data_IF_479304825448
#
_entry.id   IF_479304825448
#
_cell.length_a   1.000
_cell.length_b   1.000
_cell.length_c   1.000
_cell.angle_alpha   90.00
_cell.angle_beta   90.00
_cell.angle_gamma   90.00
#
_symmetry.space_group_name_H-M   'P 1'
#
loop_
_entity.id
_entity.type
_entity.pdbx_description
1 polymer ?
#
# COMPACT_ATOMS: atom_id res chain seq x y z
N UNK A 1 34.32 -26.98 13.22
CA UNK A 1 33.45 -25.54 13.71
C UNK A 1 32.31 -26.27 13.29
N UNK A 2 31.31 -26.85 14.06
CA UNK A 2 30.03 -26.48 13.71
C UNK A 2 28.73 -24.95 13.53
N UNK A 3 28.57 -24.84 12.65
CA UNK A 3 27.59 -24.16 11.66
C UNK A 3 26.53 -24.11 12.68
N UNK A 4 26.71 -22.94 13.59
CA UNK A 4 25.44 -22.68 14.35
C UNK A 4 24.18 -22.14 13.32
N UNK A 5 23.12 -23.01 13.30
CA UNK A 5 22.26 -23.16 12.86
C UNK A 5 21.08 -21.22 13.34
N UNK A 6 21.54 -20.22 12.99
CA UNK A 6 20.41 -19.04 13.37
C UNK A 6 19.01 -20.17 13.14
N UNK A 7 18.30 -20.54 14.05
CA UNK A 7 17.32 -20.60 14.10
C UNK A 7 16.62 -19.48 13.78
N UNK A 8 15.56 -18.75 13.03
CA UNK A 8 15.00 -18.21 12.53
C UNK A 8 13.91 -18.11 13.38
N UNK A 9 13.96 -17.86 14.84
CA UNK A 9 13.13 -17.36 15.53
C UNK A 9 11.78 -17.05 15.24
N UNK A 10 10.56 -17.91 15.73
CA UNK A 10 9.12 -17.97 15.23
C UNK A 10 8.93 -16.42 14.94
N UNK A 11 8.67 -15.72 13.98
CA UNK A 11 7.87 -14.08 13.71
C UNK A 11 6.64 -14.26 14.73
N UNK A 12 6.83 -13.37 15.70
CA UNK A 12 5.80 -13.06 16.33
C UNK A 12 4.62 -13.27 16.41
N UNK A 13 3.96 -14.62 17.05
CA UNK A 13 2.45 -14.36 16.50
C UNK A 13 1.32 -13.58 16.59
N UNK A 14 2.26 -12.56 17.22
CA UNK A 14 1.37 -11.17 16.95
C UNK A 14 1.72 -10.37 16.00
N UNK A 15 2.78 -10.26 15.39
CA UNK A 15 2.99 -9.80 13.93
C UNK A 15 2.32 -10.77 13.20
N UNK A 16 2.17 -12.17 12.96
CA UNK A 16 1.91 -13.21 12.08
C UNK A 16 -0.14 -12.78 12.10
N UNK A 17 -0.72 -12.34 13.06
CA UNK A 17 -2.19 -11.94 12.95
C UNK A 17 -2.12 -10.24 12.63
N UNK A 18 -0.84 -9.61 13.07
CA UNK A 18 -0.97 -7.95 12.51
C UNK A 18 -1.22 -8.18 11.08
N UNK A 19 -0.65 -9.12 10.46
CA UNK A 19 -0.34 -8.91 8.96
C UNK A 19 -1.58 -9.56 8.44
N UNK A 20 -1.86 -10.85 9.10
CA UNK A 20 -3.14 -11.14 8.78
C UNK A 20 -4.66 -10.53 8.75
N UNK A 21 -4.53 -9.33 9.70
CA UNK A 21 -5.66 -8.20 9.69
C UNK A 21 -5.13 -7.44 8.85
N UNK A 22 -4.04 -7.30 7.96
CA UNK A 22 -3.86 -6.37 6.84
C UNK A 22 -4.74 -6.93 5.26
N UNK A 23 -4.88 -8.08 5.59
CA UNK A 23 -5.58 -8.80 4.30
C UNK A 23 -7.30 -8.34 4.67
N UNK A 24 -7.81 -8.11 5.81
CA UNK A 24 -9.25 -7.58 5.70
C UNK A 24 -9.18 -6.38 5.13
N UNK A 25 -8.68 -5.42 4.87
CA UNK A 25 -8.81 -4.10 3.67
C UNK A 25 -8.97 -4.15 3.14
N UNK A 26 -7.81 -5.27 2.05
CA UNK A 26 -7.17 -5.69 1.04
C UNK A 26 -8.93 -6.41 0.39
N UNK A 27 -9.20 -7.45 0.66
CA UNK A 27 -10.15 -8.14 0.35
C UNK A 27 -11.32 -7.31 0.58
N UNK A 28 -11.18 -6.61 1.67
CA UNK A 28 -12.78 -5.60 1.97
C UNK A 28 -12.73 -4.67 -0.27
N UNK A 29 -11.82 -4.19 0.06
CA UNK A 29 -11.27 -2.84 -1.36
C UNK A 29 -11.35 -4.31 -2.56
N UNK A 30 -11.02 -5.34 -2.83
CA UNK A 30 -10.85 -6.64 -3.79
C UNK A 30 -12.81 -6.67 -4.30
N UNK A 31 -13.49 -6.63 -2.86
CA UNK A 31 -14.81 -6.88 -2.98
C UNK A 31 -15.49 -5.59 -3.65
N UNK A 32 -15.02 -4.77 -2.86
CA UNK A 32 -15.97 -3.30 -3.50
C UNK A 32 -15.57 -2.92 -4.91
N UNK A 33 -14.25 -3.06 -5.47
CA UNK A 33 -14.21 -2.54 -7.02
C UNK A 33 -14.87 -4.00 -7.57
N UNK A 34 -15.14 -5.62 -7.41
CA UNK A 34 -16.01 -6.14 -8.14
C UNK A 34 -17.49 -6.25 -7.71
N UNK A 35 -17.61 -5.46 -6.79
CA UNK A 35 -19.79 -5.40 -6.80
C UNK A 35 -19.59 -3.77 -7.87
N UNK A 36 -18.57 -2.78 -7.60
CA UNK A 36 -18.54 -1.91 -8.70
C UNK A 36 -18.73 -2.18 -10.20
N UNK A 37 -17.95 -3.30 -10.69
CA UNK A 37 -17.36 -3.69 -11.58
C UNK A 37 -18.65 -4.79 -12.28
N UNK A 38 -19.82 -5.36 -11.42
CA UNK A 38 -21.06 -5.66 -11.61
C UNK A 38 -22.17 -4.77 -11.58
N UNK A 39 -22.01 -3.42 -11.25
CA UNK A 39 -23.08 -2.44 -11.20
C UNK A 39 -23.55 -2.28 -10.26
N UNK A 40 -22.95 -3.24 -9.19
CA UNK A 40 -23.54 -3.11 -7.70
C UNK A 40 -23.13 -1.92 -6.85
N UNK A 41 -24.21 -0.69 -6.44
CA UNK A 41 -23.53 0.68 -5.71
C UNK A 41 -24.12 0.04 -4.14
N UNK A 42 -23.52 0.02 -3.56
CA UNK A 42 -23.38 -0.06 -2.09
C UNK A 42 -24.07 1.03 -1.04
N UNK A 43 -23.16 2.51 -1.81
CA UNK A 43 -23.26 3.63 -1.19
C UNK A 43 -22.98 4.59 -2.78
N UNK A 44 -24.44 5.71 -2.42
CA UNK A 44 -24.48 6.68 -3.39
C UNK A 44 -23.55 7.89 -2.82
N UNK A 45 -22.63 8.48 -3.92
CA UNK A 45 -22.56 8.31 -5.48
C UNK A 45 -21.53 7.38 -5.65
N UNK A 46 -21.55 7.01 -6.47
CA UNK A 46 -20.84 5.43 -7.05
C UNK A 46 -19.17 5.58 -7.04
N UNK A 47 -18.84 6.85 -7.15
CA UNK A 47 -17.25 7.60 -7.42
C UNK A 47 -16.88 7.15 -6.05
N UNK A 48 -17.81 7.06 -4.72
CA UNK A 48 -17.20 6.83 -3.41
C UNK A 48 -17.04 5.87 -3.14
N UNK A 49 -17.49 4.48 -3.78
CA UNK A 49 -17.16 2.79 -3.57
C UNK A 49 -16.08 2.58 -3.89
N UNK A 50 -15.22 3.12 -5.22
CA UNK A 50 -14.66 2.47 -5.83
C UNK A 50 -13.11 3.57 -5.29
N UNK A 51 -13.61 4.90 -4.64
CA UNK A 51 -12.34 5.53 -3.80
C UNK A 51 -12.44 4.68 -2.51
N UNK A 52 -13.42 4.46 -1.99
CA UNK A 52 -13.19 3.93 -0.56
C UNK A 52 -12.48 2.25 -0.99
N UNK A 53 -12.65 1.92 -1.80
CA UNK A 53 -11.99 0.53 -2.37
C UNK A 53 -10.18 0.75 -2.48
N UNK A 54 -9.98 1.90 -3.14
CA UNK A 54 -8.66 2.00 -3.65
C UNK A 54 -7.83 2.39 -2.80
N UNK A 55 -8.52 3.62 -1.31
CA UNK A 55 -7.87 3.59 -0.36
C UNK A 55 -8.07 2.44 0.57
N UNK A 56 -8.84 1.27 0.96
CA UNK A 56 -8.26 -0.01 1.44
C UNK A 56 -7.29 -0.96 0.99
N UNK A 57 -7.14 -1.09 -0.40
CA UNK A 57 -5.86 -1.22 -0.75
C UNK A 57 -4.38 -0.78 -0.68
N UNK A 58 -4.30 0.59 -0.36
CA UNK A 58 -3.05 1.18 -0.02
C UNK A 58 -3.18 0.92 1.26
N UNK A 59 -3.77 1.26 2.12
CA UNK A 59 -4.28 1.00 3.35
C UNK A 59 -3.13 -0.06 3.97
N UNK A 60 -3.75 -0.97 3.14
CA UNK A 60 -3.09 -2.83 3.25
C UNK A 60 -2.09 -2.34 3.02
N UNK A 61 -1.32 -2.38 1.73
CA UNK A 61 -0.11 -2.17 1.51
C UNK A 61 0.68 -1.65 2.63
N UNK A 62 0.21 -0.47 2.54
CA UNK A 62 1.07 0.94 3.57
C UNK A 62 0.83 -0.13 5.01
N UNK A 63 0.09 -0.56 5.59
CA UNK A 63 0.25 -1.28 6.63
C UNK A 63 1.24 -1.96 6.76
N UNK A 64 1.05 -3.57 5.98
CA UNK A 64 2.11 -4.58 5.82
C UNK A 64 3.13 -4.46 5.79
N UNK A 65 3.39 -3.13 4.93
CA UNK A 65 4.96 -2.87 4.64
C UNK A 65 5.43 -2.42 6.26
N UNK A 66 4.64 -1.49 6.70
CA UNK A 66 4.89 -0.75 8.11
C UNK A 66 5.02 -1.75 9.26
N UNK A 67 4.27 -2.92 9.49
CA UNK A 67 4.47 -4.04 10.12
C UNK A 67 5.51 -4.88 10.07
N UNK A 68 6.12 -5.05 8.44
CA UNK A 68 7.34 -5.08 8.18
C UNK A 68 8.85 -4.46 8.53
N UNK A 69 7.96 -3.60 8.97
CA UNK A 69 9.30 -2.45 9.05
C UNK A 69 10.37 -1.81 7.45
N UNK A 70 9.48 -2.45 6.54
CA UNK A 70 10.10 -1.55 5.13
C UNK A 70 9.10 -0.27 5.18
N UNK A 71 9.72 0.54 5.65
CA UNK A 71 9.79 2.05 5.36
C UNK A 71 9.44 2.97 4.75
N UNK A 72 10.00 2.51 3.39
CA UNK A 72 10.45 2.90 2.28
C UNK A 72 9.16 2.61 1.41
N UNK A 73 8.50 1.46 0.80
CA UNK A 73 7.57 1.52 0.38
C UNK A 73 6.26 1.51 1.17
N UNK A 74 6.31 1.43 2.54
CA UNK A 74 5.15 1.69 3.81
C UNK A 74 4.74 3.49 3.40
N UNK A 75 6.10 4.28 3.55
CA UNK A 75 5.89 5.67 3.02
C UNK A 75 5.43 5.74 1.67
N UNK A 76 5.91 5.02 0.78
CA UNK A 76 5.23 5.06 -0.80
C UNK A 76 3.68 4.85 -0.89
N UNK A 77 3.06 3.57 -0.26
CA UNK A 77 1.97 3.58 -0.03
C UNK A 77 0.65 4.58 0.57
N UNK A 78 1.57 4.73 1.24
CA UNK A 78 0.71 6.36 2.36
C UNK A 78 0.79 7.04 1.08
N UNK A 79 1.81 7.78 1.23
CA UNK A 79 1.80 9.05 0.16
C UNK A 79 0.80 8.73 -0.76
N UNK A 80 0.89 7.49 -1.94
CA UNK A 80 -0.38 7.42 -2.88
C UNK A 80 -1.52 7.40 -2.70
N UNK A 81 -1.78 6.82 -1.43
CA UNK A 81 -3.19 6.78 -0.90
C UNK A 81 -4.05 8.19 -0.51
N UNK A 82 -2.77 9.49 -0.01
CA UNK A 82 -2.89 10.58 0.15
C UNK A 82 -3.25 11.57 -1.20
N UNK A 83 -2.48 10.74 -1.75
CA UNK A 83 -2.52 11.91 -3.01
C UNK A 83 -4.06 11.70 -4.27
N UNK A 84 -4.16 10.15 -3.80
CA UNK A 84 -5.70 9.42 -4.21
C UNK A 84 -6.89 10.06 -3.66
N UNK A 85 -6.83 10.58 -2.10
CA UNK A 85 -7.72 10.81 -1.88
C UNK A 85 -7.68 12.49 -1.84
N UNK A 86 -6.69 13.30 -2.08
CA UNK A 86 -6.85 14.37 -2.76
C UNK A 86 -7.64 14.99 -3.91
N UNK A 87 -6.85 14.01 -5.19
CA UNK A 87 -7.65 14.29 -6.49
C UNK A 87 -9.16 13.53 -6.45
N UNK A 88 -9.63 12.60 -5.44
CA UNK A 88 -10.86 11.96 -5.44
C UNK A 88 -11.92 13.14 -4.70
N UNK A 89 -11.18 14.21 -3.79
CA UNK A 89 -12.18 14.65 -3.04
C UNK A 89 -12.89 16.23 -3.39
N UNK A 90 -12.71 16.34 -5.17
CA UNK A 90 -13.42 17.49 -5.89
C UNK A 90 -12.64 19.16 -5.33
N UNK A 91 -11.61 18.50 -4.63
CA UNK A 91 -10.97 19.68 -4.05
C UNK A 91 -10.19 20.27 -5.45
N UNK A 92 -10.84 21.81 -5.91
CA UNK A 92 -10.36 22.03 -7.20
C UNK A 92 -9.11 23.16 -6.54
N UNK A 93 -8.78 23.25 -7.41
CA UNK A 93 -6.94 24.16 -7.54
C UNK A 93 -5.62 24.13 -6.80
N UNK A 94 -4.64 24.41 -6.00
CA UNK A 94 -3.57 24.49 -5.62
C UNK A 94 -3.60 23.21 -4.93
N UNK A 95 -4.43 22.70 -4.69
CA UNK A 95 -4.12 20.77 -3.52
C UNK A 95 -4.74 20.33 -4.44
N UNK A 96 -5.06 20.17 -5.96
CA UNK A 96 -4.81 19.34 -6.64
C UNK A 96 -3.46 19.39 -7.62
N UNK A 97 -2.59 20.52 -7.92
CA UNK A 97 -1.29 20.46 -7.76
C UNK A 97 -0.30 19.28 -7.44
N UNK A 98 -0.75 19.63 -5.91
CA UNK A 98 -0.16 19.08 -4.27
C UNK A 98 0.03 17.98 -4.67
N UNK A 99 -1.31 17.41 -4.78
CA UNK A 99 -2.01 15.83 -5.01
C UNK A 99 -0.72 15.08 -5.87
N UNK A 100 -0.79 15.69 -7.21
CA UNK A 100 -0.03 15.20 -7.96
C UNK A 100 1.41 15.52 -7.90
N UNK A 101 1.98 16.09 -7.41
CA UNK A 101 3.16 16.37 -6.87
C UNK A 101 3.57 14.94 -5.55
N UNK A 102 2.73 14.80 -4.62
CA UNK A 102 2.33 13.89 -3.62
C UNK A 102 3.13 12.12 -4.36
N UNK A 103 1.87 12.00 -5.28
CA UNK A 103 1.74 11.25 -6.06
C UNK A 103 3.20 11.15 -7.09
N UNK A 104 3.60 11.76 -7.74
CA UNK A 104 5.27 11.98 -8.16
C UNK A 104 6.11 11.42 -7.38
N UNK A 105 6.23 11.83 -6.21
CA UNK A 105 7.12 11.61 -5.26
C UNK A 105 6.99 10.14 -4.40
N UNK A 106 5.24 9.79 -4.44
CA UNK A 106 5.49 8.32 -4.48
C UNK A 106 5.80 7.45 -5.45
N UNK A 107 5.72 7.24 -6.59
CA UNK A 107 6.42 6.83 -7.35
C UNK A 107 7.97 6.74 -7.51
N UNK A 108 8.72 7.97 -7.04
CA UNK A 108 10.00 7.93 -7.09
C UNK A 108 10.61 7.09 -6.44
N UNK A 109 9.84 7.01 -5.17
CA UNK A 109 10.18 6.08 -3.86
C UNK A 109 10.09 4.84 -4.36
N UNK A 110 9.10 4.57 -4.76
CA UNK A 110 9.06 3.20 -5.30
C UNK A 110 10.02 2.96 -6.66
N UNK A 111 10.34 3.47 -7.67
CA UNK A 111 11.52 3.68 -8.26
C UNK A 111 12.60 3.03 -7.70
N UNK A 112 13.34 4.00 -6.72
CA UNK A 112 14.76 4.14 -5.77
C UNK A 112 14.27 2.70 -5.26
N UNK A 113 13.18 2.10 -4.59
CA UNK A 113 13.20 1.25 -3.93
C UNK A 113 13.88 -0.52 -4.87
N UNK A 114 13.09 -0.20 -5.82
CA UNK A 114 13.35 -1.07 -6.75
C UNK A 114 14.81 -1.04 -7.55
N UNK A 115 15.76 -0.18 -7.44
CA UNK A 115 16.40 -0.24 -7.79
C UNK A 115 17.55 -0.49 -7.11
N UNK A 116 17.49 -0.26 -5.86
CA UNK A 116 18.42 -0.50 -4.82
C UNK A 116 17.93 -1.92 -4.37
N UNK A 117 16.50 -2.69 -4.63
CA UNK A 117 16.80 -4.19 -4.57
C UNK A 117 17.32 -4.82 -5.48
N UNK A 118 17.29 -4.30 -7.03
CA UNK A 118 17.58 -4.87 -7.87
C UNK A 118 19.25 -4.71 -7.92
N UNK A 119 20.08 -4.22 -7.38
CA UNK A 119 21.31 -3.39 -7.42
C UNK A 119 22.09 -4.82 -6.48
N UNK A 120 21.37 -4.75 -5.41
CA UNK A 120 21.54 -5.40 -4.19
C UNK A 120 21.53 -7.26 -4.42
N UNK A 121 20.73 -7.45 -5.73
CA UNK A 121 20.98 -8.89 -6.37
C UNK A 121 21.72 -9.19 -7.02
N UNK A 122 22.50 -8.13 -7.61
CA UNK A 122 23.58 -8.38 -8.62
C UNK A 122 24.93 -8.69 -8.22
N UNK A 123 25.21 -8.29 -6.63
CA UNK A 123 26.55 -8.56 -6.10
C UNK A 123 26.82 -9.95 -5.14
N UNK A 124 25.88 -10.88 -5.23
CA UNK A 124 25.93 -11.99 -5.02
C UNK A 124 25.97 -13.48 -6.11
N UNK A 125 26.22 -13.15 -6.87
CA UNK A 125 26.58 -13.93 -8.40
C UNK A 125 28.08 -13.43 -8.79
#
# INVERSE_FOLDING_TARGET
MPRKKETLGPSSPLKQILLALTLVPLIAGGVLILLWAFDVELWEPPDTQLTVAVLFIFLSFAASNLIQRNWLPAVGWFLLMLADAVLLSQLRGPTQMIAIGIGIAALLLFAVEIFHRLRSRTHTH
#
